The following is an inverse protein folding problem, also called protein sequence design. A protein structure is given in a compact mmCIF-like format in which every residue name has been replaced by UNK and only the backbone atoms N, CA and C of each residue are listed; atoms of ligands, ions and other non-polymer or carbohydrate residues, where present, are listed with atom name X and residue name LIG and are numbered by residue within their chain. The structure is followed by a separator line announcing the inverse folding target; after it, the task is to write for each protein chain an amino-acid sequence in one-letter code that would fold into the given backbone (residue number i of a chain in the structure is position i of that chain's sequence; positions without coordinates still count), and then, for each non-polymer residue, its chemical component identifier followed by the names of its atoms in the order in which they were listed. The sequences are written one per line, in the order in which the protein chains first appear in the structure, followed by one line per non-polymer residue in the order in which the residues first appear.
data_IF_219782316552
#
_entry.id   IF_219782316552
#
_cell.length_a   1.000
_cell.length_b   1.000
_cell.length_c   1.000
_cell.angle_alpha   90.00
_cell.angle_beta   90.00
_cell.angle_gamma   90.00
#
_symmetry.space_group_name_H-M   'P 1'
#
loop_
_entity.id
_entity.type
_entity.pdbx_description
1 polymer ?
#
# COMPACT_ATOMS: atom_id res chain seq x y z
N UNK A 1 -29.98 3.49 -17.17
CA UNK A 1 -30.35 3.73 -15.67
C UNK A 1 -30.03 2.28 -14.89
N UNK A 2 -30.80 1.49 -15.80
CA UNK A 2 -30.93 0.12 -15.26
C UNK A 2 -28.97 -0.47 -15.16
N UNK A 3 -28.88 -0.39 -15.69
CA UNK A 3 -27.50 -1.07 -16.15
C UNK A 3 -26.07 -0.20 -15.13
N UNK A 4 -26.22 0.61 -14.28
CA UNK A 4 -25.83 1.62 -13.43
C UNK A 4 -25.97 0.86 -11.99
N UNK A 5 -27.21 0.64 -11.80
CA UNK A 5 -27.60 0.02 -10.46
C UNK A 5 -27.07 -1.59 -10.48
N UNK A 6 -26.96 -2.53 -11.00
CA UNK A 6 -26.75 -3.50 -11.52
C UNK A 6 -25.53 -3.47 -10.88
N UNK A 7 -24.47 -2.75 -11.55
CA UNK A 7 -22.86 -2.75 -11.94
C UNK A 7 -22.65 -2.44 -10.25
N UNK A 8 -23.44 -1.46 -9.28
CA UNK A 8 -23.01 -1.16 -8.34
C UNK A 8 -23.87 -2.18 -7.19
N UNK A 9 -24.78 -2.93 -7.75
CA UNK A 9 -24.76 -3.90 -6.80
C UNK A 9 -23.70 -5.41 -6.39
N UNK A 10 -23.30 -5.11 -8.09
CA UNK A 10 -22.48 -6.10 -7.75
C UNK A 10 -21.01 -6.40 -7.42
N UNK A 11 -20.51 -4.58 -7.25
CA UNK A 11 -19.19 -4.20 -6.74
C UNK A 11 -19.64 -4.23 -5.39
N UNK A 12 -20.36 -3.69 -4.34
CA UNK A 12 -21.08 -4.22 -3.31
C UNK A 12 -20.72 -4.92 -2.82
N UNK A 13 -21.26 -6.12 -3.50
CA UNK A 13 -21.57 -7.42 -2.90
C UNK A 13 -20.15 -7.94 -2.98
N UNK A 14 -19.03 -7.27 -4.02
CA UNK A 14 -17.49 -9.03 -3.87
C UNK A 14 -17.42 -7.53 -3.27
N UNK A 15 -16.73 -6.10 -2.54
CA UNK A 15 -16.62 -5.83 -1.14
C UNK A 15 -17.23 -5.48 0.15
N UNK A 16 -18.60 -6.57 0.16
CA UNK A 16 -19.05 -7.05 1.33
C UNK A 16 -18.14 -8.36 1.71
N UNK A 17 -17.97 -9.33 0.43
CA UNK A 17 -17.29 -10.26 0.78
C UNK A 17 -15.73 -10.26 0.74
N UNK A 18 -14.96 -9.16 0.24
CA UNK A 18 -13.82 -8.69 0.46
C UNK A 18 -13.57 -8.20 2.33
N UNK A 19 -14.24 -7.73 2.84
CA UNK A 19 -14.37 -7.26 3.93
C UNK A 19 -14.24 -8.54 5.00
N UNK A 20 -15.39 -9.23 4.82
CA UNK A 20 -15.25 -11.01 5.19
C UNK A 20 -13.39 -11.32 5.51
N UNK A 21 -13.33 -11.56 4.21
CA UNK A 21 -11.98 -11.80 4.03
C UNK A 21 -10.77 -11.26 4.84
N UNK A 22 -11.31 -9.58 4.53
CA UNK A 22 -9.99 -8.53 5.67
C UNK A 22 -10.25 -8.72 7.11
N UNK A 23 -11.07 -8.82 7.51
CA UNK A 23 -11.32 -8.97 9.07
C UNK A 23 -10.58 -10.36 9.62
N UNK A 24 -11.24 -11.70 9.05
CA UNK A 24 -10.55 -13.28 9.44
C UNK A 24 -8.97 -13.00 9.29
N UNK A 25 -8.18 -12.34 8.12
CA UNK A 25 -7.21 -12.39 8.28
C UNK A 25 -6.40 -11.49 9.31
N UNK A 26 -6.88 -10.54 9.41
CA UNK A 26 -6.67 -9.25 10.38
C UNK A 26 -6.75 -9.69 12.27
N UNK A 27 -8.15 -10.51 12.11
CA UNK A 27 -7.69 -11.46 13.43
C UNK A 27 -6.85 -11.99 13.26
N UNK A 28 -6.42 -13.26 12.62
CA UNK A 28 -6.07 -14.19 12.46
C UNK A 28 -4.31 -13.56 12.82
N UNK A 29 -3.74 -12.88 12.11
CA UNK A 29 -2.63 -12.04 12.04
C UNK A 29 -1.94 -11.70 13.96
N UNK A 30 -3.37 -11.04 13.99
CA UNK A 30 -3.47 -10.30 15.51
C UNK A 30 -3.31 -11.67 16.43
N UNK A 31 -4.15 -12.51 16.38
CA UNK A 31 -3.77 -13.44 17.38
C UNK A 31 -2.39 -14.35 17.16
N UNK A 32 -1.86 -14.38 16.19
CA UNK A 32 -0.53 -15.20 16.22
C UNK A 32 0.71 -14.17 16.45
N UNK A 33 0.21 -12.81 16.38
CA UNK A 33 1.48 -11.66 16.90
C UNK A 33 1.37 -11.53 18.65
N UNK A 34 -0.04 -11.40 18.86
CA UNK A 34 -0.28 -11.59 20.30
C UNK A 34 0.81 -13.22 21.14
N UNK A 35 0.23 -14.24 20.07
CA UNK A 35 1.00 -15.68 20.68
C UNK A 35 2.72 -15.60 20.52
N UNK A 36 2.99 -14.64 19.85
CA UNK A 36 4.37 -14.58 19.31
C UNK A 36 5.34 -13.85 20.00
N UNK A 37 4.29 -12.32 20.97
CA UNK A 37 5.28 -11.90 21.71
C UNK A 37 5.45 -12.35 22.78
N UNK A 38 4.82 -13.37 23.27
CA UNK A 38 5.83 -14.32 24.52
C UNK A 38 6.89 -14.75 24.73
N UNK A 39 7.64 -14.52 23.34
CA UNK A 39 9.32 -15.00 22.97
C UNK A 39 10.70 -14.37 23.04
N UNK A 40 10.51 -13.11 21.86
CA UNK A 40 11.16 -12.56 22.11
C UNK A 40 11.44 -11.14 20.94
N UNK A 41 10.78 -10.25 21.25
CA UNK A 41 10.35 -8.82 21.06
C UNK A 41 11.88 -7.90 22.38
N UNK A 42 12.91 -8.15 21.66
CA UNK A 42 13.60 -7.42 21.81
C UNK A 42 13.99 -5.98 21.15
N UNK A 43 13.53 -4.73 21.74
CA UNK A 43 13.97 -3.28 21.79
C UNK A 43 15.49 -3.28 20.84
N UNK A 44 15.60 -2.87 20.27
CA UNK A 44 17.30 -2.56 19.70
C UNK A 44 17.64 -1.18 19.12
N UNK A 45 17.34 -0.49 20.72
CA UNK A 45 17.82 1.12 20.64
C UNK A 45 18.62 1.89 19.47
N UNK A 46 19.76 1.32 19.51
CA UNK A 46 20.55 1.81 17.98
C UNK A 46 19.88 1.50 16.74
N UNK A 47 19.44 0.30 16.33
CA UNK A 47 18.73 -0.01 14.94
C UNK A 47 17.72 0.49 15.28
N UNK A 48 16.45 0.95 16.18
CA UNK A 48 15.09 1.56 16.05
C UNK A 48 15.47 2.68 15.85
N UNK A 49 16.44 3.61 16.27
CA UNK A 49 16.64 4.66 16.24
C UNK A 49 17.03 5.35 14.71
N UNK A 50 17.95 4.42 13.84
CA UNK A 50 18.10 4.35 12.72
C UNK A 50 16.74 4.08 11.54
N UNK A 51 16.25 3.05 11.71
CA UNK A 51 14.87 2.78 11.32
C UNK A 51 13.70 4.32 11.12
N UNK A 52 13.56 5.04 12.55
CA UNK A 52 12.91 6.11 12.59
C UNK A 52 13.25 7.41 11.69
N UNK A 53 14.94 7.23 12.28
CA UNK A 53 16.07 8.45 11.25
C UNK A 53 15.47 7.90 9.66
N UNK A 54 15.28 6.93 9.29
CA UNK A 54 15.32 6.92 8.17
C UNK A 54 13.66 6.73 7.48
N UNK A 55 12.95 6.76 8.31
CA UNK A 55 11.58 7.00 8.06
C UNK A 55 11.44 8.56 7.96
N UNK A 56 12.00 9.17 8.82
CA UNK A 56 11.89 10.70 8.87
C UNK A 56 12.46 11.25 7.58
N UNK A 57 13.75 11.15 7.43
CA UNK A 57 14.41 11.79 6.28
C UNK A 57 13.44 11.40 4.70
N UNK A 58 13.42 10.10 4.68
CA UNK A 58 12.37 9.91 3.81
C UNK A 58 10.97 10.47 3.01
N UNK A 59 10.83 11.06 4.09
CA UNK A 59 9.63 11.64 4.10
C UNK A 59 9.90 12.81 4.15
N UNK A 60 10.68 14.06 4.61
CA UNK A 60 11.45 14.89 4.23
C UNK A 60 12.37 15.30 2.70
N UNK A 61 13.03 13.92 2.31
CA UNK A 61 13.20 14.31 1.26
C UNK A 61 12.84 14.09 0.11
N UNK A 62 11.16 13.23 0.41
CA UNK A 62 10.62 13.21 -1.09
C UNK A 62 9.17 14.62 -0.62
N UNK A 63 9.06 14.96 0.39
CA UNK A 63 8.15 15.89 0.14
C UNK A 63 9.49 17.76 -0.55
N UNK A 64 10.29 17.32 -0.04
CA UNK A 64 11.36 18.37 -0.89
C UNK A 64 10.78 18.37 -2.15
N UNK A 65 11.27 16.81 -2.62
CA UNK A 65 11.21 16.62 -4.15
C UNK A 65 10.14 16.91 -4.62
N UNK A 66 8.60 16.27 -3.81
CA UNK A 66 7.55 16.67 -4.24
C UNK A 66 7.06 18.04 -4.62
N UNK A 67 7.18 19.01 -3.26
CA UNK A 67 6.69 20.23 -3.16
C UNK A 67 7.35 21.42 -3.86
N UNK A 68 8.58 21.51 -3.11
CA UNK A 68 9.81 22.31 -3.33
C UNK A 68 10.15 22.49 -4.82
N UNK A 69 10.71 21.70 -5.36
CA UNK A 69 11.21 21.12 -6.60
C UNK A 69 9.69 20.59 -7.55
N UNK A 70 8.83 20.75 -7.43
CA UNK A 70 7.57 20.37 -8.28
C UNK A 70 7.33 18.94 -9.38
N UNK A 71 8.33 17.79 -8.68
CA UNK A 71 8.00 17.07 -9.40
C UNK A 71 6.92 15.89 -9.26
N UNK A 72 6.10 16.11 -8.32
CA UNK A 72 4.50 15.69 -7.88
C UNK A 72 5.30 14.07 -7.37
N UNK A 73 4.47 13.95 -6.24
CA UNK A 73 4.40 12.51 -5.10
C UNK A 73 4.85 11.53 -5.58
N UNK A 74 4.36 11.11 -6.64
CA UNK A 74 4.81 9.49 -7.22
C UNK A 74 5.87 9.90 -7.53
N UNK A 75 6.70 10.72 -8.59
CA UNK A 75 7.63 10.54 -9.15
C UNK A 75 9.03 10.98 -7.57
N UNK A 76 8.52 11.91 -6.98
CA UNK A 76 9.55 11.92 -5.67
C UNK A 76 9.54 10.46 -4.78
N UNK A 77 8.63 9.81 -4.48
CA UNK A 77 8.37 8.80 -3.67
C UNK A 77 8.83 8.00 -4.81
N UNK A 78 9.05 7.52 -5.89
CA UNK A 78 9.98 6.36 -7.19
C UNK A 78 10.97 6.83 -6.68
N UNK A 79 11.92 8.23 -6.85
CA UNK A 79 12.89 8.50 -6.66
C UNK A 79 13.75 8.09 -5.49
N UNK A 80 13.21 8.55 -4.39
CA UNK A 80 13.13 7.81 -3.11
C UNK A 80 13.51 6.71 -2.57
N UNK A 81 12.53 5.81 -3.30
CA UNK A 81 12.35 4.17 -3.39
C UNK A 81 13.85 3.45 -4.12
N UNK A 82 13.86 4.21 -5.37
CA UNK A 82 14.94 4.00 -6.02
C UNK A 82 16.37 3.98 -5.47
N UNK A 83 16.53 5.35 -4.81
CA UNK A 83 17.96 5.78 -3.87
C UNK A 83 17.92 4.75 -2.87
N UNK A 84 17.28 4.39 -2.12
CA UNK A 84 17.06 3.69 -0.73
C UNK A 84 17.69 2.22 -0.92
N UNK A 85 16.67 1.79 -2.36
CA UNK A 85 17.28 0.31 -2.04
C UNK A 85 18.35 -0.07 -2.89
N UNK A 86 19.16 1.01 -3.87
CA UNK A 86 20.43 1.01 -4.34
C UNK A 86 21.56 1.39 -3.47
N UNK A 87 21.21 2.50 -3.00
CA UNK A 87 22.17 3.16 -1.68
C UNK A 87 22.49 2.59 -0.10
N UNK A 88 21.17 2.53 0.31
CA UNK A 88 20.84 2.43 1.75
C UNK A 88 19.93 1.21 1.99
N UNK A 89 20.32 -0.31 1.36
CA UNK A 89 19.58 -0.95 1.32
C UNK A 89 19.31 -1.51 2.76
N UNK A 90 20.07 -1.72 4.16
CA UNK A 90 19.40 -1.78 5.25
C UNK A 90 18.44 -0.91 5.41
N UNK A 91 18.06 0.05 5.13
CA UNK A 91 17.07 1.03 5.67
C UNK A 91 15.91 0.96 4.27
N UNK A 92 16.37 0.74 3.02
CA UNK A 92 15.48 0.97 1.97
C UNK A 92 13.79 0.90 2.55
N UNK A 93 13.65 -0.24 3.04
CA UNK A 93 12.47 -0.24 3.31
C UNK A 93 11.62 0.73 4.33
N UNK A 94 12.26 1.03 5.41
CA UNK A 94 12.08 2.12 6.33
C UNK A 94 12.13 3.14 5.62
N UNK A 95 13.01 3.98 4.71
CA UNK A 95 13.17 5.10 4.06
C UNK A 95 12.07 5.18 3.13
N UNK A 96 11.29 3.93 2.32
CA UNK A 96 10.64 3.99 1.49
C UNK A 96 9.20 4.00 2.16
N UNK A 97 8.94 3.92 3.38
CA UNK A 97 7.91 4.28 4.06
C UNK A 97 7.46 5.54 4.55
N UNK A 98 8.83 6.11 4.76
CA UNK A 98 9.37 7.52 4.98
C UNK A 98 8.44 8.38 3.89
N UNK A 99 9.03 7.96 2.57
CA UNK A 99 8.63 8.44 1.46
C UNK A 99 6.73 8.99 1.00
N UNK A 100 6.30 7.54 1.79
CA UNK A 100 4.93 7.68 1.37
C UNK A 100 4.58 8.66 2.36
N UNK A 101 4.77 8.93 3.44
CA UNK A 101 4.47 9.95 4.60
C UNK A 101 4.66 11.18 3.61
N UNK A 102 5.94 11.48 2.90
CA UNK A 102 6.34 12.41 2.19
C UNK A 102 5.39 13.21 1.00
N UNK A 103 4.59 11.73 0.54
CA UNK A 103 3.37 12.16 -0.56
C UNK A 103 2.37 12.99 -0.35
N UNK A 104 2.47 13.44 0.97
CA UNK A 104 1.46 14.04 1.66
C UNK A 104 1.20 15.11 1.18
N UNK A 105 -0.24 16.26 1.13
CA UNK A 105 -0.28 17.17 0.30
C UNK A 105 -0.10 18.63 0.91
N UNK A 106 0.87 19.57 0.42
CA UNK A 106 1.10 20.39 1.06
C UNK A 106 -0.23 21.26 2.21
N UNK A 107 -1.27 20.80 1.14
CA UNK A 107 -2.74 21.36 1.64
C UNK A 107 -3.12 20.61 3.03
N UNK A 108 -2.53 19.71 3.44
CA UNK A 108 -2.86 19.20 4.49
C UNK A 108 -1.67 18.97 5.51
N UNK A 109 -0.94 19.23 5.38
CA UNK A 109 0.35 18.68 5.97
C UNK A 109 1.33 20.39 5.63
N UNK A 110 1.95 21.06 6.11
CA UNK A 110 3.33 22.11 5.96
C UNK A 110 4.15 21.01 6.41
N UNK A 111 5.22 22.06 6.59
CA UNK A 111 6.42 21.26 7.05
C UNK A 111 6.89 20.60 8.46
N UNK A 112 6.97 21.63 9.51
CA UNK A 112 5.91 20.87 10.67
C UNK A 112 5.08 19.99 10.58
N UNK A 113 3.94 19.73 10.15
CA UNK A 113 3.01 19.10 10.31
C UNK A 113 3.65 17.72 9.62
N UNK A 114 4.06 17.36 8.72
CA UNK A 114 5.20 16.44 7.64
C UNK A 114 6.33 15.74 9.00
N UNK A 115 6.81 16.53 9.35
CA UNK A 115 8.18 16.41 10.19
C UNK A 115 7.34 15.58 11.56
N UNK A 116 6.42 16.02 12.25
CA UNK A 116 5.51 15.60 13.09
C UNK A 116 5.36 14.18 12.38
N UNK A 117 4.06 13.87 11.31
CA UNK A 117 4.10 12.93 10.52
C UNK A 117 5.01 11.82 10.36
N UNK A 118 6.20 11.96 10.46
CA UNK A 118 7.59 11.38 9.71
C UNK A 118 7.77 10.44 11.18
N UNK A 119 8.20 11.59 12.53
CA UNK A 119 7.97 10.70 13.80
C UNK A 119 7.19 10.20 14.23
N UNK A 120 5.64 10.20 14.03
CA UNK A 120 4.66 9.30 14.50
C UNK A 120 4.98 7.57 13.28
N UNK A 121 4.85 8.28 12.19
CA UNK A 121 5.46 7.08 11.40
C UNK A 121 6.27 5.98 11.59
N UNK A 122 7.79 6.92 11.47
CA UNK A 122 8.76 6.01 12.78
C UNK A 122 8.51 5.12 13.61
N UNK A 123 7.86 5.75 14.77
CA UNK A 123 7.49 5.32 15.65
C UNK A 123 6.31 3.76 15.80
N UNK A 124 5.70 4.64 14.58
CA UNK A 124 4.41 3.22 14.16
C UNK A 124 5.02 2.19 13.87
N UNK A 125 6.21 2.28 12.94
CA UNK A 125 6.86 1.48 11.93
C UNK A 125 7.48 0.41 12.84
N UNK A 126 8.35 0.89 14.32
CA UNK A 126 8.94 0.07 15.03
C UNK A 126 7.90 -0.30 15.98
N UNK A 127 6.90 -0.30 16.67
CA UNK A 127 5.78 -0.90 16.96
C UNK A 127 5.44 -2.28 16.15
N UNK A 128 5.11 -1.50 14.75
CA UNK A 128 4.60 -3.19 13.58
C UNK A 128 5.75 -3.64 13.53
N UNK A 129 7.02 -3.38 13.44
CA UNK A 129 8.09 -4.17 12.58
C UNK A 129 7.61 -5.59 12.87
N UNK A 130 7.38 -6.25 13.77
CA UNK A 130 7.58 -8.18 13.46
C UNK A 130 5.73 -8.38 12.98
N UNK A 131 4.78 -7.25 12.71
CA UNK A 131 3.24 -7.82 12.40
C UNK A 131 3.06 -7.55 11.43
N UNK A 132 2.36 -8.49 10.36
CA UNK A 132 1.82 -8.29 8.70
C UNK A 132 2.68 -8.55 8.28
N UNK A 133 3.89 -9.48 8.45
CA UNK A 133 5.33 -9.84 7.34
C UNK A 133 5.32 -10.35 6.30
N UNK A 134 5.47 -9.87 4.92
CA UNK A 134 5.22 -9.64 3.92
C UNK A 134 4.04 -9.45 3.13
N UNK A 135 2.97 -8.47 3.52
CA UNK A 135 1.68 -8.34 3.40
C UNK A 135 2.55 -6.80 2.45
N UNK A 136 2.11 -6.63 1.15
CA UNK A 136 2.40 -5.53 0.48
C UNK A 136 1.53 -4.54 1.06
N UNK A 137 1.56 -2.81 1.11
CA UNK A 137 0.72 -1.69 1.45
C UNK A 137 0.98 -1.87 2.63
N UNK A 138 1.45 -2.49 3.57
CA UNK A 138 1.65 -2.49 5.51
C UNK A 138 2.70 -0.55 5.55
N UNK A 139 3.60 -0.26 4.86
CA UNK A 139 4.44 0.87 4.73
C UNK A 139 3.53 1.60 4.80
N UNK A 140 2.52 2.24 3.38
CA UNK A 140 1.75 3.11 3.31
C UNK A 140 0.56 2.86 4.66
N UNK A 141 -0.01 1.88 5.22
CA UNK A 141 -0.88 2.07 6.45
C UNK A 141 -0.03 2.81 7.77
N UNK A 142 1.77 2.08 7.84
CA UNK A 142 2.05 3.17 8.90
C UNK A 142 2.16 4.81 8.20
N UNK A 143 2.72 4.69 7.28
CA UNK A 143 2.49 6.24 6.77
C UNK A 143 1.27 7.33 6.95
N UNK A 144 -0.21 6.44 6.49
CA UNK A 144 -1.16 7.03 6.57
C UNK A 144 -1.65 7.22 8.18
N UNK A 145 -1.14 6.56 8.86
CA UNK A 145 -1.72 6.41 10.37
C UNK A 145 -0.53 7.76 10.93
N UNK A 146 0.34 7.96 10.43
CA UNK A 146 1.72 9.20 10.93
C UNK A 146 0.41 10.23 10.42
N UNK A 147 0.34 10.15 9.31
CA UNK A 147 0.23 11.35 8.19
C UNK A 147 -1.43 12.02 9.13
N UNK A 148 -2.13 10.85 9.25
CA UNK A 148 -3.66 11.15 9.79
C UNK A 148 -3.71 12.29 11.10
N UNK A 149 -2.68 11.22 12.35
CA UNK A 149 -2.56 11.61 13.89
C UNK A 149 -1.72 13.21 13.55
N UNK A 150 -1.00 13.01 12.47
CA UNK A 150 -0.18 14.85 12.43
C UNK A 150 -1.42 15.83 12.12
N UNK A 151 -2.46 15.27 11.19
CA UNK A 151 -3.30 16.23 10.74
C UNK A 151 -4.40 16.34 11.93
N UNK A 152 -4.44 15.27 13.02
CA UNK A 152 -5.46 15.41 13.71
C UNK A 152 -4.82 16.43 14.82
N UNK A 153 -3.29 16.33 15.27
CA UNK A 153 -2.38 17.04 16.35
C UNK A 153 -2.69 18.55 15.44
N UNK A 154 -2.71 18.67 14.64
CA UNK A 154 -2.01 20.06 13.52
C UNK A 154 -4.15 20.72 13.61
N UNK A 155 -5.05 20.10 13.78
CA UNK A 155 -6.30 20.87 13.54
C UNK A 155 -6.62 20.82 11.51
N UNK A 156 -6.09 19.77 11.06
CA UNK A 156 -5.99 20.47 9.55
C UNK A 156 -7.05 19.55 8.85
N UNK A 157 -7.69 19.78 8.39
CA UNK A 157 -9.00 19.23 7.75
C UNK A 157 -8.53 17.70 6.31
N UNK A 158 -9.35 16.92 6.66
CA UNK A 158 -8.62 15.90 5.18
C UNK A 158 -8.93 16.65 3.93
N UNK A 159 -8.85 16.96 2.78
CA UNK A 159 -9.19 16.99 1.53
C UNK A 159 -10.08 16.03 1.03
N UNK A 160 -10.91 16.55 0.12
CA UNK A 160 -11.89 15.66 -0.79
C UNK A 160 -11.21 15.80 -1.99
N UNK A 161 -11.86 14.73 -2.73
CA UNK A 161 -11.39 14.47 -4.29
C UNK A 161 -12.47 14.08 -5.08
N UNK A 162 -12.60 14.92 -6.22
CA UNK A 162 -14.20 13.74 -7.24
C UNK A 162 -13.94 13.10 -7.39
N UNK A 163 -14.85 11.92 -7.35
CA UNK A 163 -14.90 10.61 -8.14
C UNK A 163 -14.51 10.35 -9.57
N UNK A 164 -13.82 9.83 -9.97
CA UNK A 164 -13.36 9.70 -11.19
C UNK A 164 -14.26 9.51 -12.35
N UNK A 165 -14.55 9.92 -13.25
CA UNK A 165 -15.43 9.47 -14.66
C UNK A 165 -15.15 7.43 -15.09
N UNK A 166 -16.12 6.74 -15.61
CA UNK A 166 -15.87 5.58 -15.89
C UNK A 166 -14.95 5.55 -17.02
N UNK A 167 -14.41 6.76 -17.84
CA UNK A 167 -13.72 6.54 -18.99
C UNK A 167 -12.22 6.27 -18.61
N UNK A 168 -11.99 7.27 -17.24
CA UNK A 168 -10.93 6.78 -16.66
C UNK A 168 -10.32 5.83 -15.73
N UNK A 169 -11.50 4.92 -15.23
CA UNK A 169 -11.79 4.20 -14.69
C UNK A 169 -11.46 2.52 -14.96
N UNK A 170 -11.97 2.53 -16.53
CA UNK A 170 -11.75 1.19 -17.48
C UNK A 170 -10.17 1.15 -17.34
N UNK A 171 -9.43 2.61 -17.84
CA UNK A 171 -7.67 2.79 -18.12
C UNK A 171 -6.94 2.14 -16.41
N UNK A 172 -7.75 3.09 -15.45
CA UNK A 172 -7.35 2.39 -13.93
C UNK A 172 -7.35 0.85 -13.34
N UNK A 173 -7.84 0.84 -13.28
CA UNK A 173 -8.47 -0.65 -13.42
C UNK A 173 -6.58 -1.53 -14.35
N UNK A 174 -6.76 -1.44 -15.80
CA UNK A 174 -5.83 -2.11 -16.15
C UNK A 174 -4.80 -1.83 -15.95
N UNK A 175 -4.13 -0.66 -15.27
CA UNK A 175 -2.92 -0.61 -15.10
C UNK A 175 -2.33 -0.29 -13.70
N UNK A 176 -3.09 -0.37 -13.09
CA UNK A 176 -3.12 -1.24 -11.40
C UNK A 176 -2.89 -2.92 -11.73
N UNK A 177 -3.69 -3.61 -12.39
CA UNK A 177 -3.52 -5.22 -12.60
C UNK A 177 -2.48 -5.01 -13.85
N UNK A 178 -1.65 -4.10 -14.41
CA UNK A 178 -0.46 -4.43 -14.65
C UNK A 178 0.49 -4.29 -14.32
N UNK A 179 0.53 -2.95 -13.55
CA UNK A 179 1.26 -2.35 -11.98
C UNK A 179 2.23 -3.35 -10.79
N UNK A 180 0.86 -4.84 -10.03
CA UNK A 180 1.04 -5.29 -8.79
C UNK A 180 1.97 -6.24 -9.59
N UNK A 181 1.31 -6.88 -10.99
CA UNK A 181 2.00 -8.05 -11.78
C UNK A 181 2.72 -7.73 -11.78
N UNK A 182 3.51 -6.57 -12.69
CA UNK A 182 4.76 -6.42 -12.85
C UNK A 182 5.48 -5.59 -11.84
N UNK A 183 4.85 -5.64 -10.14
CA UNK A 183 6.05 -5.18 -9.55
C UNK A 183 6.09 -6.52 -8.61
N UNK A 184 5.29 -7.40 -8.89
CA UNK A 184 5.39 -9.19 -7.94
C UNK A 184 6.83 -9.60 -8.80
N UNK A 185 6.54 -9.69 -10.09
CA UNK A 185 7.33 -10.20 -11.19
C UNK A 185 9.15 -9.88 -10.87
N UNK A 186 9.11 -8.25 -11.08
CA UNK A 186 10.00 -7.67 -10.66
C UNK A 186 10.82 -8.20 -8.94
N UNK A 187 10.34 -8.22 -8.32
CA UNK A 187 10.72 -8.22 -6.65
C UNK A 187 10.62 -9.27 -6.89
N UNK A 188 9.90 -10.74 -6.78
CA UNK A 188 10.15 -12.51 -7.06
C UNK A 188 10.80 -12.89 -7.69
N UNK A 189 10.43 -12.55 -9.20
CA UNK A 189 10.83 -13.54 -10.18
C UNK A 189 12.70 -12.83 -10.50
N UNK A 190 12.66 -11.86 -10.88
CA UNK A 190 13.64 -10.82 -10.91
C UNK A 190 14.70 -10.90 -9.76
N UNK A 191 14.52 -11.08 -8.19
CA UNK A 191 15.52 -11.25 -7.22
C UNK A 191 15.30 -9.70 -6.81
N UNK A 192 14.80 -8.54 -7.38
CA UNK A 192 15.11 -6.98 -6.84
C UNK A 192 15.20 -6.60 -5.97
N UNK A 193 13.97 -7.54 -5.27
CA UNK A 193 13.70 -6.54 -3.82
C UNK A 193 12.28 -5.99 -4.04
N UNK A 194 10.99 -6.21 -2.95
CA UNK A 194 9.90 -5.18 -3.26
C UNK A 194 9.72 -3.89 -3.23
N UNK A 195 11.30 -2.97 -2.36
CA UNK A 195 11.24 -1.72 -2.43
C UNK A 195 11.72 -1.34 -3.72
N UNK A 196 12.74 -2.18 -4.33
CA UNK A 196 13.32 -1.28 -5.95
C UNK A 196 11.90 -1.59 -6.59
N UNK A 197 11.23 -2.77 -6.76
CA UNK A 197 10.45 -3.06 -8.02
C UNK A 197 9.31 -2.17 -7.91
N UNK A 198 8.56 -2.17 -6.62
CA UNK A 198 7.88 -1.05 -6.81
C UNK A 198 7.98 0.33 -7.27
N UNK A 199 9.17 0.75 -6.85
CA UNK A 199 9.72 2.07 -6.63
C UNK A 199 10.38 2.36 -8.48
N UNK A 200 10.88 1.79 -8.88
CA UNK A 200 10.98 1.80 -10.60
C UNK A 200 9.49 1.70 -11.32
N UNK A 201 8.60 0.61 -11.00
CA UNK A 201 7.43 0.56 -11.67
C UNK A 201 6.79 1.88 -11.18
N UNK A 202 6.50 2.30 -10.28
CA UNK A 202 5.71 3.61 -9.52
C UNK A 202 6.40 4.93 -10.46
N UNK A 203 7.65 5.03 -10.60
CA UNK A 203 8.36 5.90 -10.89
C UNK A 203 8.67 5.91 -12.52
N UNK A 204 8.25 4.99 -12.96
CA UNK A 204 7.81 4.83 -14.70
C UNK A 204 6.65 5.23 -14.92
N UNK A 205 5.45 4.90 -14.22
CA UNK A 205 4.39 5.18 -13.93
C UNK A 205 4.37 6.57 -14.03
N UNK A 206 4.77 7.73 -12.91
CA UNK A 206 4.49 8.91 -13.21
C UNK A 206 5.26 9.45 -13.74
N UNK A 207 6.08 9.23 -14.74
CA UNK A 207 6.90 9.73 -15.64
C UNK A 207 5.79 9.65 -16.97
N UNK A 208 5.71 8.29 -17.48
CA UNK A 208 4.98 8.23 -18.64
C UNK A 208 3.86 8.19 -18.66
N UNK A 209 3.09 7.91 -17.34
CA UNK A 209 1.28 8.42 -17.85
C UNK A 209 1.05 9.50 -17.68
N UNK A 210 1.26 10.64 -17.46
CA UNK A 210 1.13 12.11 -17.74
C UNK A 210 1.08 12.28 -19.06
N UNK A 211 2.46 12.09 -19.95
CA UNK A 211 2.75 12.18 -20.91
C UNK A 211 1.71 11.77 -22.05
N UNK A 212 1.55 10.18 -21.56
CA UNK A 212 0.57 9.46 -22.44
C UNK A 212 -1.30 9.62 -22.91
N UNK A 213 -1.70 10.18 -21.37
CA UNK A 213 -3.11 10.48 -21.11
C UNK A 213 -3.38 11.92 -20.82
N UNK A 214 -2.11 12.42 -21.22
CA UNK A 214 -2.82 14.08 -20.56
C UNK A 214 -2.13 14.28 -19.16
N UNK A 215 -1.57 15.27 -18.52
CA UNK A 215 -1.27 15.66 -17.39
C UNK A 215 -2.13 15.35 -15.94
N UNK A 216 -3.63 15.09 -16.07
CA UNK A 216 -4.66 15.27 -15.09
C UNK A 216 -5.08 13.77 -14.99
N UNK A 217 -5.05 13.19 -16.02
CA UNK A 217 -5.89 11.22 -16.17
C UNK A 217 -4.70 10.91 -16.05
N UNK A 218 -3.55 11.07 -16.64
CA UNK A 218 -2.01 10.48 -16.30
C UNK A 218 -1.67 10.52 -14.82
N UNK A 219 -1.66 11.77 -14.09
CA UNK A 219 -1.18 11.46 -13.07
C UNK A 219 -2.35 10.87 -12.20
N UNK A 220 -3.49 10.87 -12.22
CA UNK A 220 -4.25 9.76 -11.22
C UNK A 220 -4.24 8.35 -12.20
N UNK A 221 -3.66 7.85 -13.06
CA UNK A 221 -3.42 6.90 -13.57
C UNK A 221 -2.30 6.57 -12.84
N UNK A 222 -1.34 7.02 -12.44
CA UNK A 222 0.31 6.69 -11.76
C UNK A 222 -0.02 6.74 -10.58
N UNK A 223 -0.95 7.71 -9.81
CA UNK A 223 -1.52 7.28 -8.35
C UNK A 223 -2.05 6.13 -8.41
N UNK A 224 -2.99 5.15 -9.02
CA UNK A 224 -3.72 3.77 -9.39
C UNK A 224 -2.13 3.03 -9.34
N UNK A 225 -1.74 3.32 -10.37
CA UNK A 225 -0.45 2.22 -10.74
C UNK A 225 0.27 1.79 -9.14
N UNK A 226 0.80 3.34 -8.39
CA UNK A 226 1.57 3.22 -7.42
C UNK A 226 0.96 2.70 -6.02
N UNK A 227 -0.35 2.55 -6.23
CA UNK A 227 -1.24 1.99 -5.62
C UNK A 227 -0.42 0.45 -5.53
N UNK A 228 -1.38 -0.21 -6.40
CA UNK A 228 -1.11 -1.45 -6.90
C UNK A 228 0.02 -1.82 -7.25
N UNK A 229 1.29 -0.92 -7.22
CA UNK A 229 2.55 -1.85 -6.82
C UNK A 229 2.81 -2.39 -5.11
N UNK A 230 1.87 -1.48 -4.42
CA UNK A 230 2.37 -1.79 -3.14
C UNK A 230 1.67 -2.67 -2.88
N UNK A 231 0.69 -3.47 -3.69
CA UNK A 231 0.50 -4.42 -3.62
C UNK A 231 1.29 -5.67 -4.05
N UNK A 232 1.85 -5.62 -5.19
CA UNK A 232 2.67 -6.29 -5.97
C UNK A 232 3.74 -6.49 -5.29
N UNK A 233 4.42 -5.53 -3.95
CA UNK A 233 5.26 -6.02 -2.83
C UNK A 233 5.32 -7.19 -1.99
N UNK A 234 4.11 -7.76 -2.14
CA UNK A 234 3.69 -8.68 -1.24
C UNK A 234 4.51 -9.86 -1.45
N UNK A 235 4.95 -10.65 -0.28
CA UNK A 235 6.32 -11.82 -1.02
C UNK A 235 4.83 -13.04 -0.67
N UNK A 236 5.89 -14.07 -1.37
CA UNK A 236 5.52 -15.39 -2.18
C UNK A 236 5.23 -16.30 -0.54
N UNK A 237 5.96 -15.90 1.03
CA UNK A 237 4.94 -16.42 2.22
C UNK A 237 3.39 -16.01 2.08
N UNK A 238 2.91 -15.17 1.37
CA UNK A 238 1.28 -14.48 1.78
C UNK A 238 0.77 -14.83 -0.42
N UNK A 239 1.64 -14.98 -0.80
CA UNK A 239 1.03 -15.50 -1.84
C UNK A 239 1.90 -15.94 -3.09
N UNK A 240 1.81 -17.60 -3.47
CA UNK A 240 2.61 -18.69 -3.99
C UNK A 240 2.39 -18.22 -5.38
N UNK A 241 1.48 -17.48 -5.82
CA UNK A 241 1.42 -16.97 -7.71
C UNK A 241 0.98 -15.91 -7.70
N UNK A 242 1.76 -15.10 -9.10
CA UNK A 242 1.36 -13.84 -9.45
C UNK A 242 0.07 -13.42 -10.09
N UNK A 243 -1.05 -14.99 -10.28
CA UNK A 243 -2.31 -14.58 -10.04
C UNK A 243 -3.12 -13.60 -9.19
N UNK A 244 -2.38 -14.00 -8.29
CA UNK A 244 -3.16 -13.13 -6.62
C UNK A 244 -3.34 -11.60 -7.10
N UNK A 245 -1.96 -11.39 -7.82
CA UNK A 245 -1.40 -9.83 -8.04
C UNK A 245 -2.76 -9.20 -9.07
N UNK A 246 -3.36 -10.06 -9.92
CA UNK A 246 -4.38 -9.44 -10.81
C UNK A 246 -5.78 -9.13 -10.09
N UNK A 247 -5.98 -9.60 -9.00
CA UNK A 247 -6.94 -9.85 -7.89
C UNK A 247 -6.90 -8.25 -7.41
N UNK A 248 -5.38 -8.21 -6.33
CA UNK A 248 -4.99 -7.15 -5.67
C UNK A 248 -5.17 -6.21 -6.50
N UNK A 249 -4.77 -6.04 -7.84
CA UNK A 249 -4.37 -4.84 -8.68
C UNK A 249 -6.16 -4.39 -8.84
N UNK A 250 -7.41 -5.07 -9.08
CA UNK A 250 -8.66 -4.98 -9.40
C UNK A 250 -9.16 -4.43 -8.33
N UNK A 251 -9.06 -4.94 -6.89
CA UNK A 251 -9.54 -4.47 -5.76
C UNK A 251 -8.91 -2.84 -5.34
N UNK A 252 -7.85 -2.62 -5.73
CA UNK A 252 -6.36 -1.34 -5.61
C UNK A 252 -7.12 -0.27 -6.12
N UNK A 253 -7.68 -0.84 -7.61
CA UNK A 253 -8.56 0.32 -8.38
C UNK A 253 -9.97 0.74 -8.13
N UNK A 254 -10.47 -0.64 -7.62
CA UNK A 254 -11.83 -0.61 -7.07
C UNK A 254 -12.60 0.57 -5.81
N UNK A 255 -11.01 0.28 -4.78
CA UNK A 255 -10.82 0.93 -3.50
C UNK A 255 -10.47 2.28 -4.12
N UNK A 256 -9.90 2.60 -4.90
CA UNK A 256 -9.19 4.14 -4.80
C UNK A 256 -10.40 4.61 -5.31
N UNK A 257 -11.05 4.32 -6.62
CA UNK A 257 -12.39 4.93 -7.40
C UNK A 257 -13.56 5.81 -6.37
N UNK A 258 -13.96 4.43 -5.69
CA UNK A 258 -14.59 4.68 -4.25
C UNK A 258 -14.05 5.24 -3.50
N UNK A 259 -13.18 5.29 -2.75
CA UNK A 259 -12.59 5.97 -1.90
C UNK A 259 -11.86 7.52 -2.15
N UNK A 260 -11.85 7.81 -3.41
CA UNK A 260 -11.16 9.24 -4.06
C UNK A 260 -11.55 10.60 -3.36
N UNK A 261 -13.36 10.52 -3.06
CA UNK A 261 -13.60 11.51 -2.06
C UNK A 261 -13.34 12.08 -0.34
N UNK A 262 -12.59 10.99 -0.25
CA UNK A 262 -12.44 10.52 1.58
C UNK A 262 -10.86 10.84 2.16
N UNK A 263 -10.62 11.34 2.84
CA UNK A 263 -9.06 11.73 3.33
C UNK A 263 -7.88 11.61 2.14
N UNK A 264 -8.67 12.48 1.54
CA UNK A 264 -7.49 12.78 0.36
C UNK A 264 -5.79 13.46 0.76
N UNK A 265 -5.29 13.99 0.57
CA UNK A 265 -3.84 14.39 0.93
C UNK A 265 -2.97 14.02 1.87
N UNK A 266 -3.39 13.12 2.77
CA UNK A 266 -3.32 12.02 3.14
C UNK A 266 -1.76 11.42 2.89
N UNK A 267 -0.76 11.06 2.70
CA UNK A 267 0.37 10.34 2.40
C UNK A 267 -0.06 8.88 3.08
N UNK A 268 0.13 7.71 2.17
CA UNK A 268 0.03 6.28 2.65
C UNK A 268 -1.41 6.16 2.40
N UNK A 269 -2.27 6.50 1.91
CA UNK A 269 -3.88 6.15 1.90
C UNK A 269 -3.38 5.09 0.89
N UNK A 270 -3.01 5.22 -0.11
CA UNK A 270 -2.17 4.53 -1.73
C UNK A 270 -2.00 3.16 -1.17
N UNK A 271 -1.03 2.98 -0.01
CA UNK A 271 -0.48 1.85 0.98
C UNK A 271 -1.72 1.35 1.68
N UNK A 272 -2.24 1.70 2.27
CA UNK A 272 -3.68 1.58 3.43
C UNK A 272 -4.67 0.51 2.29
N UNK A 273 -4.78 0.91 0.80
CA UNK A 273 -5.49 0.68 -0.20
C UNK A 273 -5.34 -0.91 -0.73
N UNK A 274 -3.82 -0.59 -0.89
CA UNK A 274 -3.44 -2.11 -1.19
C UNK A 274 -3.14 -3.14 0.15
N UNK A 275 -2.87 -2.57 1.08
CA UNK A 275 -3.03 -3.52 2.44
C UNK A 275 -4.35 -4.19 2.64
N UNK A 276 -4.94 -3.11 2.90
CA UNK A 276 -6.44 -3.97 2.76
C UNK A 276 -6.97 -5.13 1.43
N UNK A 277 -6.51 -4.70 0.44
CA UNK A 277 -6.46 -5.48 -0.56
C UNK A 277 -5.62 -6.89 -0.89
N UNK A 278 -4.83 -6.89 -0.33
CA UNK A 278 -4.14 -8.30 -0.17
C UNK A 278 -4.44 -9.10 0.93
N UNK A 279 -4.71 -8.12 2.30
CA UNK A 279 -5.09 -9.10 3.57
C UNK A 279 -6.75 -9.46 3.09
N UNK A 280 -7.91 -8.93 2.56
CA UNK A 280 -8.68 -9.83 2.36
C UNK A 280 -8.65 -10.06 1.17
N UNK A 281 -7.79 -10.58 0.07
CA UNK A 281 -7.78 -11.78 -1.00
C UNK A 281 -7.56 -12.72 0.20
N UNK A 282 -6.17 -12.64 1.03
CA UNK A 282 -5.50 -13.84 1.57
C UNK A 282 -6.50 -14.42 2.73
N UNK A 283 -7.50 -13.69 3.24
CA UNK A 283 -8.20 -13.94 4.47
C UNK A 283 -9.86 -15.11 3.35
N UNK A 284 -9.94 -14.54 2.57
CA UNK A 284 -10.94 -15.56 1.47
C UNK A 284 -9.92 -16.37 0.39
N UNK A 285 -8.73 -16.85 0.41
CA UNK A 285 -8.30 -17.74 0.06
C UNK A 285 -8.12 -18.89 1.16
N UNK A 286 -8.25 -18.46 2.59
CA UNK A 286 -7.86 -19.14 3.88
C UNK A 286 -9.22 -19.39 3.93
N UNK A 287 -10.26 -19.17 3.87
CA UNK A 287 -11.56 -19.37 4.13
C UNK A 287 -11.81 -20.24 3.00
N UNK A 288 -11.90 -20.24 2.13
CA UNK A 288 -12.20 -21.16 0.92
C UNK A 288 -11.25 -22.88 1.27
N UNK A 289 -10.19 -22.31 1.38
CA UNK A 289 -9.29 -23.47 1.51
C UNK A 289 -10.01 -24.06 2.69
N UNK A 290 -10.29 -23.65 4.00
CA UNK A 290 -10.79 -24.25 5.24
C UNK A 290 -12.65 -25.12 4.50
N UNK A 291 -13.01 -23.76 4.02
CA UNK A 291 -14.54 -24.46 3.30
C UNK A 291 -14.70 -25.99 2.73
N UNK A 292 -13.56 -26.11 1.49
CA UNK A 292 -13.31 -27.25 1.24
C UNK A 292 -12.64 -28.62 1.95
N UNK A 293 -12.14 -28.31 2.85
CA UNK A 293 -11.69 -29.48 3.69
C UNK A 293 -12.84 -29.44 4.18
N UNK A 294 -14.00 -29.07 4.71
CA UNK A 294 -15.46 -28.92 5.57
C UNK A 294 -15.92 -29.64 4.51
N UNK A 295 -15.60 -29.83 3.36
CA UNK A 295 -16.66 -30.41 2.39
C UNK A 295 -16.20 -31.80 1.86
N UNK A 296 -15.10 -32.38 2.47
CA UNK A 296 -14.11 -33.35 1.77
C UNK A 296 -13.96 -33.66 0.65
N UNK A 297 -13.42 -32.07 -0.09
CA UNK A 297 -13.14 -31.42 -1.35
C UNK A 297 -11.79 -31.15 -1.29
N UNK A 298 -10.98 -31.48 -0.48
CA UNK A 298 -9.18 -31.34 -0.17
C UNK A 298 -8.51 -32.24 0.89
N UNK A 299 -7.88 -32.54 0.34
CA UNK A 299 -7.36 -33.48 1.51
C UNK A 299 -6.98 -33.12 2.14
N UNK A 300 -7.01 -33.48 3.72
CA UNK A 300 -6.29 -32.94 5.11
C UNK A 300 -5.25 -32.85 4.93
N UNK A 301 -4.49 -33.13 3.95
CA UNK A 301 -2.61 -33.54 4.11
C UNK A 301 -2.53 -32.25 3.49
N UNK A 302 -3.08 -31.48 2.68
CA UNK A 302 -2.91 -30.37 1.94
C UNK A 302 -2.58 -29.59 3.31
N UNK A 303 -1.31 -28.71 3.24
CA UNK A 303 -1.46 -27.57 4.32
C UNK A 303 -1.93 -26.10 4.27
N UNK A 304 -2.70 -25.78 5.03
CA UNK A 304 -3.40 -24.51 4.92
C UNK A 304 -2.00 -23.80 4.90
N UNK A 305 -1.96 -22.56 3.92
CA UNK A 305 -0.70 -21.94 3.80
C UNK A 305 -1.10 -21.41 5.20
N UNK A 306 0.13 -21.66 6.44
CA UNK A 306 0.12 -21.06 7.62
C UNK A 306 0.74 -20.06 7.21
N UNK A 307 0.87 -19.02 8.28
CA UNK A 307 1.27 -17.24 8.18
C UNK A 307 2.75 -17.52 7.51
#
# INVERSE_FOLDING_TARGET
MYQASSLSIVVTAILAIWVLGLTYEGVREWKFAYAADSVEQRWDLPTDILIVSSVFLGATVTYWISIDLGHGAVIASGLVGVFAAVLVKPYAVPAYCGAFVGMSSSALLDWPGLMLAGVIAGVVFVLGKHVFNGFGGKLGTIAFAGAVFAALITGSPLLSSPVPGWDVGRLLVMYCIFGAVLTFVISVWFGQGPVLASAIVALAAGVLLPSLHGVESGALLAIGVTSATYAGMSGTNRFEKAYWMVLAGLLCALIIMYTSPFMGGAGGKLGTTAFGAVIGIRGLIVIGARVQRLLGLRDPDDAVPES
#
